data_IF_240282642751
#
_entry.id   IF_240282642751
#
_cell.length_a   1.000
_cell.length_b   1.000
_cell.length_c   1.000
_cell.angle_alpha   90.00
_cell.angle_beta   90.00
_cell.angle_gamma   90.00
#
_symmetry.space_group_name_H-M   'P 1'
#
loop_
_entity.id
_entity.type
_entity.pdbx_description
1 polymer ?
#
# COMPACT_ATOMS: atom_id res chain seq x y z
N UNK A 1 -16.17 -8.37 0.01
CA UNK A 1 -14.92 -8.68 -0.85
C UNK A 1 -15.37 -8.20 -2.46
N UNK A 2 -14.11 -7.05 -2.95
CA UNK A 2 -14.02 -6.57 -4.02
C UNK A 2 -14.10 -8.34 -5.29
N UNK A 3 -14.20 -7.67 -6.65
CA UNK A 3 -13.80 -8.84 -7.98
C UNK A 3 -13.11 -7.88 -8.56
N UNK A 4 -12.04 -9.02 -9.03
CA UNK A 4 -11.43 -7.94 -10.35
C UNK A 4 -11.95 -8.26 -11.50
N UNK A 5 -12.04 -6.97 -12.54
CA UNK A 5 -12.69 -6.78 -14.17
C UNK A 5 -11.97 -7.68 -14.47
N UNK A 6 -13.01 -8.29 -15.36
CA UNK A 6 -12.40 -9.26 -16.46
C UNK A 6 -12.09 -8.67 -17.32
N UNK A 7 -12.23 -7.58 -17.59
CA UNK A 7 -12.03 -6.32 -19.22
C UNK A 7 -10.51 -5.82 -18.89
N UNK A 8 -9.98 -5.68 -17.67
CA UNK A 8 -8.83 -5.33 -17.29
C UNK A 8 -7.88 -6.69 -16.09
N UNK A 9 -8.04 -7.30 -16.35
CA UNK A 9 -7.11 -8.15 -16.08
C UNK A 9 -5.27 -8.83 -16.21
N UNK A 10 -5.65 -7.62 -17.78
CA UNK A 10 -4.09 -8.18 -18.33
C UNK A 10 -2.63 -6.68 -18.09
N UNK A 11 -2.82 -5.55 -17.57
CA UNK A 11 -1.71 -5.09 -17.74
C UNK A 11 -0.95 -4.97 -16.43
N UNK A 12 -0.06 -5.77 -16.82
CA UNK A 12 0.85 -6.17 -15.95
C UNK A 12 1.79 -4.98 -15.07
N UNK A 13 1.53 -4.40 -13.75
CA UNK A 13 2.30 -4.22 -12.39
C UNK A 13 2.06 -4.45 -11.81
N UNK A 14 2.46 -4.30 -10.16
CA UNK A 14 2.58 -4.94 -9.36
C UNK A 14 1.02 -3.78 -8.35
N UNK A 15 0.36 -2.79 -8.96
CA UNK A 15 -0.45 -2.25 -7.96
C UNK A 15 -1.64 -1.44 -8.97
N UNK A 16 -2.17 -2.21 -9.90
CA UNK A 16 -2.81 -1.54 -10.64
C UNK A 16 -3.86 -3.00 -11.08
N UNK A 17 -4.64 -3.29 -10.28
CA UNK A 17 -6.16 -3.82 -10.04
C UNK A 17 -7.07 -3.07 -10.16
N UNK A 18 -7.96 -3.02 -11.10
CA UNK A 18 -9.43 -2.40 -11.54
C UNK A 18 -10.41 -3.57 -10.53
N UNK A 19 -11.11 -3.22 -9.52
CA UNK A 19 -12.02 -3.86 -8.35
C UNK A 19 -13.05 -3.16 -8.66
N UNK A 20 -14.15 -4.15 -8.92
CA UNK A 20 -15.55 -3.90 -8.57
C UNK A 20 -16.05 -4.48 -7.00
N UNK A 21 -16.83 -3.26 -6.53
CA UNK A 21 -17.17 -3.36 -5.70
C UNK A 21 -18.24 -4.67 -5.37
N UNK A 22 -18.41 -5.47 -4.52
CA UNK A 22 -19.80 -6.10 -4.44
C UNK A 22 -20.45 -5.12 -3.23
N UNK A 23 -21.19 -4.57 -4.40
CA UNK A 23 -22.08 -3.44 -3.64
C UNK A 23 -23.39 -4.04 -3.24
N UNK A 24 -23.63 -5.44 -3.55
CA UNK A 24 -25.28 -6.09 -2.75
C UNK A 24 -24.57 -6.62 -1.05
N UNK A 25 -23.58 -6.63 -1.39
CA UNK A 25 -23.03 -6.93 0.35
C UNK A 25 -22.89 -6.21 1.41
N UNK A 26 -21.85 -5.22 0.46
CA UNK A 26 -20.88 -3.81 1.08
C UNK A 26 -21.13 -2.34 0.56
N UNK A 27 -21.61 -1.64 1.21
CA UNK A 27 -21.63 0.02 1.14
C UNK A 27 -20.01 0.30 1.50
N UNK A 28 -18.94 0.42 0.26
CA UNK A 28 -18.07 1.65 0.49
C UNK A 28 -17.78 2.52 0.25
N UNK A 29 -17.33 3.57 1.17
CA UNK A 29 -17.18 4.99 1.16
C UNK A 29 -15.93 5.57 0.98
N UNK A 30 -15.17 6.45 0.43
CA UNK A 30 -13.79 6.76 0.60
C UNK A 30 -14.06 8.58 1.00
N UNK A 31 -13.08 8.02 2.09
CA UNK A 31 -13.21 9.31 3.22
C UNK A 31 -11.76 10.30 3.20
N UNK A 32 -11.91 11.41 3.08
CA UNK A 32 -10.66 12.74 4.00
C UNK A 32 -10.33 12.48 5.06
N UNK A 33 -9.86 12.92 5.56
CA UNK A 33 -9.16 13.02 6.83
C UNK A 33 -10.09 13.50 8.27
N UNK A 34 -11.36 14.09 7.96
CA UNK A 34 -12.01 14.60 8.96
C UNK A 34 -13.60 13.63 8.69
N UNK A 35 -13.12 12.75 7.80
CA UNK A 35 -14.11 11.75 7.42
C UNK A 35 -15.73 12.19 6.96
N UNK A 36 -15.24 12.93 5.96
CA UNK A 36 -16.31 13.76 4.81
C UNK A 36 -16.00 12.22 3.57
N UNK A 37 -17.16 12.33 2.41
CA UNK A 37 -16.89 11.84 1.56
C UNK A 37 -15.87 12.60 0.37
N UNK A 38 -14.99 11.68 -0.42
CA UNK A 38 -14.29 12.40 -1.58
C UNK A 38 -14.76 12.25 -2.25
N UNK A 39 -14.40 13.04 -3.48
CA UNK A 39 -14.31 13.39 -5.03
C UNK A 39 -14.15 11.87 -6.08
N UNK A 40 -15.17 10.78 -6.97
CA UNK A 40 -14.40 10.39 -7.66
C UNK A 40 -13.32 11.01 -8.38
N UNK A 41 -12.22 9.93 -8.32
CA UNK A 41 -10.97 10.08 -8.71
C UNK A 41 -10.08 10.87 -7.38
N UNK A 42 -10.64 11.32 -6.85
CA UNK A 42 -9.80 11.46 -5.54
C UNK A 42 -9.28 10.29 -4.37
N UNK A 43 -7.86 10.51 -3.96
CA UNK A 43 -7.84 9.68 -2.97
C UNK A 43 -8.62 9.81 -1.42
N UNK A 44 -9.00 8.33 -1.37
CA UNK A 44 -9.20 8.38 0.44
C UNK A 44 -9.08 7.28 1.19
N UNK A 45 -9.20 6.96 2.44
CA UNK A 45 -9.54 6.33 3.39
C UNK A 45 -10.52 5.26 2.73
N UNK A 46 -10.93 3.91 3.03
CA UNK A 46 -11.57 3.46 2.34
C UNK A 46 -12.40 2.83 4.05
N UNK A 47 -13.32 2.84 3.94
CA UNK A 47 -14.80 2.69 4.95
C UNK A 47 -16.29 1.96 4.42
N UNK A 48 -16.08 0.80 5.03
CA UNK A 48 -16.87 -0.51 4.61
C UNK A 48 -18.11 0.08 5.37
N UNK A 49 -19.47 -0.40 5.14
CA UNK A 49 -20.43 -0.70 6.18
C UNK A 49 -20.59 -2.33 5.13
N UNK A 50 -21.12 -3.52 6.57
CA UNK A 50 -21.44 -4.94 5.91
C UNK A 50 -22.78 -4.21 5.84
N UNK A 51 -23.66 -4.91 5.03
CA UNK A 51 -24.99 -4.85 5.09
C UNK A 51 -25.62 -6.71 5.17
N UNK A 52 -24.82 -7.26 5.14
CA UNK A 52 -25.13 -9.02 5.50
C UNK A 52 -24.49 -9.73 6.50
N UNK A 53 -23.41 -9.17 7.48
CA UNK A 53 -23.36 -10.05 8.38
C UNK A 53 -24.10 -9.60 9.86
N UNK A 54 -24.99 -10.38 10.11
CA UNK A 54 -25.91 -10.28 11.60
C UNK A 54 -25.01 -10.71 13.06
N UNK A 55 -24.19 -11.54 12.81
CA UNK A 55 -23.24 -11.67 13.79
C UNK A 55 -22.48 -10.61 14.70
N UNK A 56 -22.04 -9.90 13.62
CA UNK A 56 -21.08 -8.49 14.08
C UNK A 56 -21.03 -7.39 12.55
N UNK A 57 -22.22 -7.04 12.84
CA UNK A 57 -22.56 -5.61 12.31
C UNK A 57 -21.12 -4.86 12.43
N UNK A 58 -20.66 -4.45 10.66
CA UNK A 58 -19.59 -4.01 10.64
C UNK A 58 -20.43 -2.46 10.27
N UNK A 59 -20.38 -1.28 11.03
CA UNK A 59 -20.75 0.12 10.05
C UNK A 59 -19.99 0.87 10.41
N UNK A 60 -19.54 1.63 9.09
CA UNK A 60 -18.50 2.65 8.49
C UNK A 60 -17.26 2.24 9.40
N UNK A 61 -16.84 1.16 9.10
CA UNK A 61 -15.51 0.25 9.76
C UNK A 61 -14.51 0.85 8.62
N UNK A 62 -13.44 1.39 9.52
CA UNK A 62 -12.08 1.54 8.83
C UNK A 62 -11.61 0.67 8.43
N UNK A 63 -10.99 0.43 7.39
CA UNK A 63 -10.21 -1.17 7.10
C UNK A 63 -8.68 -0.50 7.04
N UNK A 64 -8.67 0.70 7.21
CA UNK A 64 -7.13 0.92 7.03
C UNK A 64 -6.43 1.04 5.95
N UNK A 65 -7.08 0.94 4.77
CA UNK A 65 -6.40 1.29 3.51
C UNK A 65 -7.06 2.59 3.07
N UNK A 66 -6.18 2.76 1.79
CA UNK A 66 -6.84 4.02 1.00
C UNK A 66 -6.65 3.81 -0.98
N UNK A 67 -7.63 4.57 -1.37
CA UNK A 67 -7.96 3.74 -2.46
C UNK A 67 -8.92 4.74 -3.27
N UNK A 68 -8.43 4.63 -4.69
CA UNK A 68 -9.39 5.57 -5.45
C UNK A 68 -10.62 5.16 -6.15
N UNK A 69 -11.83 5.77 -6.46
CA UNK A 69 -12.85 5.15 -6.98
C UNK A 69 -12.97 6.28 -8.45
N UNK A 70 -13.67 5.20 -9.11
CA UNK A 70 -13.39 5.49 -10.42
C UNK A 70 -14.93 6.88 -10.63
N UNK A 71 -14.69 7.91 -11.18
CA UNK A 71 -15.55 8.59 -12.25
C UNK A 71 -16.40 8.31 -12.88
N UNK A 72 -15.96 7.11 -13.61
CA UNK A 72 -17.11 7.05 -14.75
C UNK A 72 -17.12 5.51 -14.87
N UNK A 73 -18.51 4.86 -15.22
CA UNK A 73 -18.72 3.64 -15.33
C UNK A 73 -17.49 2.94 -15.75
N UNK A 74 -17.37 1.40 -15.40
CA UNK A 74 -16.69 0.44 -16.23
C UNK A 74 -16.96 -0.25 -17.44
N UNK A 75 -16.15 0.17 -18.51
CA UNK A 75 -16.72 -0.51 -19.83
C UNK A 75 -16.85 -1.61 -19.54
N UNK A 76 -16.57 -2.74 -18.49
CA UNK A 76 -17.26 -4.14 -18.63
C UNK A 76 -19.19 -4.36 -18.24
N UNK A 77 -19.49 -2.76 -18.56
CA UNK A 77 -20.53 -2.79 -18.38
C UNK A 77 -21.67 -3.38 -17.08
N UNK A 78 -21.00 -3.49 -16.21
CA UNK A 78 -21.47 -4.43 -14.80
C UNK A 78 -22.42 -3.17 -14.05
N UNK A 79 -21.60 -1.94 -14.29
CA UNK A 79 -22.52 -1.22 -13.30
C UNK A 79 -22.02 -0.99 -12.11
N UNK A 80 -21.27 -1.99 -11.55
CA UNK A 80 -20.85 -1.69 -10.05
C UNK A 80 -19.59 -0.91 -9.92
N UNK A 81 -20.00 0.05 -9.08
CA UNK A 81 -18.80 0.89 -8.07
C UNK A 81 -17.22 0.17 -8.98
N UNK A 82 -16.36 1.12 -9.23
CA UNK A 82 -15.04 0.58 -9.83
C UNK A 82 -14.23 0.82 -8.78
N UNK A 83 -13.01 0.52 -8.03
CA UNK A 83 -11.93 1.30 -7.44
C UNK A 83 -10.74 0.79 -8.46
N UNK A 84 -10.17 1.94 -8.92
CA UNK A 84 -9.66 1.46 -9.62
C UNK A 84 -7.69 1.70 -9.52
N UNK A 85 -7.56 1.70 -8.19
CA UNK A 85 -6.10 1.79 -7.66
C UNK A 85 -6.53 1.81 -6.26
N UNK A 86 -5.79 1.01 -5.48
CA UNK A 86 -5.72 0.07 -4.13
C UNK A 86 -4.42 1.06 -3.64
N UNK A 87 -4.10 1.91 -2.85
CA UNK A 87 -2.46 2.42 -2.38
C UNK A 87 -2.18 1.67 -1.53
N UNK A 88 -3.00 1.07 -0.60
CA UNK A 88 -2.34 0.05 0.48
C UNK A 88 -2.62 0.84 2.03
N UNK A 89 -2.31 0.29 2.89
CA UNK A 89 -2.57 0.95 4.41
C UNK A 89 -1.81 2.22 4.32
N UNK A 90 -3.06 2.96 4.83
CA UNK A 90 -3.41 4.87 5.29
C UNK A 90 -1.73 4.84 6.26
N UNK A 91 -1.51 3.55 6.99
CA UNK A 91 -0.56 3.69 8.14
C UNK A 91 0.99 3.53 8.00
N UNK A 92 1.07 2.95 6.25
CA UNK A 92 2.27 2.09 6.30
C UNK A 92 3.11 3.19 5.18
N UNK A 93 2.85 4.12 5.10
CA UNK A 93 3.54 4.66 3.81
C UNK A 93 4.52 5.30 4.14
N UNK A 94 6.06 5.49 3.18
CA UNK A 94 6.84 6.11 2.78
C UNK A 94 6.73 7.48 2.23
N UNK A 95 6.82 8.97 2.25
CA UNK A 95 6.57 9.72 2.50
C UNK A 95 7.94 10.65 1.63
N UNK A 96 7.97 10.61 0.29
CA UNK A 96 8.95 11.01 -0.54
C UNK A 96 9.27 12.79 -0.01
N UNK A 97 10.36 13.08 -1.00
CA UNK A 97 11.10 14.66 -0.86
C UNK A 97 10.07 15.40 -1.80
N UNK A 98 9.68 14.33 -2.95
CA UNK A 98 8.17 15.04 -3.70
C UNK A 98 7.13 15.13 -3.65
N UNK A 99 6.83 14.64 -2.35
CA UNK A 99 5.55 14.57 -1.98
C UNK A 99 4.46 13.26 -2.19
N UNK A 100 5.62 12.56 -3.17
CA UNK A 100 4.82 11.09 -3.18
C UNK A 100 4.68 10.53 -2.42
N UNK A 101 3.76 9.58 -2.35
CA UNK A 101 3.43 8.32 -1.24
C UNK A 101 3.77 7.01 -1.66
N UNK A 102 4.13 6.70 -1.05
CA UNK A 102 4.92 5.43 -1.47
C UNK A 102 4.86 3.83 -0.29
N UNK A 103 3.43 2.94 -0.70
CA UNK A 103 3.80 1.97 0.39
C UNK A 103 5.18 0.92 1.15
N UNK A 104 5.33 1.23 2.31
CA UNK A 104 6.58 0.70 2.92
C UNK A 104 6.59 -0.64 2.34
N UNK A 105 5.53 -1.37 1.65
CA UNK A 105 5.30 -2.67 0.73
C UNK A 105 6.62 -2.99 -0.24
N UNK A 106 7.32 -1.43 -0.85
CA UNK A 106 7.57 -1.39 -2.00
C UNK A 106 8.95 -1.75 -1.51
N UNK A 107 9.69 -1.52 -0.32
CA UNK A 107 10.96 -2.09 0.26
C UNK A 107 10.68 -3.19 0.17
N UNK A 108 9.70 -4.24 0.64
CA UNK A 108 9.67 -5.73 0.88
C UNK A 108 10.66 -6.29 0.24
N UNK A 109 11.35 -6.43 -1.45
CA UNK A 109 12.06 -7.34 -2.01
C UNK A 109 13.63 -7.24 -1.73
N UNK A 110 13.86 -5.84 -0.83
CA UNK A 110 15.21 -5.73 -0.72
C UNK A 110 15.45 -5.94 0.66
N UNK A 111 14.99 -6.43 1.89
CA UNK A 111 14.93 -7.61 3.11
C UNK A 111 14.58 -9.24 2.43
N UNK A 112 14.08 -9.18 1.59
CA UNK A 112 13.49 -10.94 1.02
C UNK A 112 15.23 -11.49 0.67
N UNK A 113 15.89 -10.52 -0.57
CA UNK A 113 16.92 -10.72 -0.95
C UNK A 113 18.28 -11.45 0.27
N UNK A 114 18.12 -10.73 1.83
CA UNK A 114 18.47 -11.36 2.84
C UNK A 114 17.96 -11.76 3.79
N UNK A 115 17.18 -12.22 3.53
CA UNK A 115 16.01 -13.27 4.62
C UNK A 115 17.07 -14.34 5.77
N UNK A 116 17.70 -14.75 4.87
CA UNK A 116 19.09 -15.79 5.50
C UNK A 116 19.45 -15.51 6.82
N UNK A 117 20.02 -13.94 6.32
CA UNK A 117 21.34 -13.15 6.86
C UNK A 117 20.61 -11.98 8.34
N UNK A 118 19.06 -12.08 8.15
CA UNK A 118 18.51 -11.29 8.73
C UNK A 118 17.26 -11.72 9.55
N UNK A 119 17.32 -11.82 11.41
CA UNK A 119 16.70 -12.05 12.19
C UNK A 119 15.22 -11.14 12.20
N UNK A 120 15.50 -9.93 12.55
CA UNK A 120 14.42 -8.37 12.63
C UNK A 120 15.23 -7.51 11.35
N UNK A 121 14.22 -6.98 11.36
CA UNK A 121 14.47 -5.32 10.70
C UNK A 121 13.52 -4.25 11.31
N UNK A 122 13.98 -3.27 11.28
CA UNK A 122 13.41 -1.99 11.33
C UNK A 122 13.18 -0.73 10.30
N UNK A 123 12.36 -0.27 9.82
CA UNK A 123 12.14 0.86 9.15
C UNK A 123 11.75 2.05 9.56
N UNK A 124 12.49 3.10 9.88
CA UNK A 124 12.43 4.64 11.06
C UNK A 124 12.39 5.13 9.89
N UNK A 125 11.40 6.14 9.33
CA UNK A 125 11.68 7.44 8.63
C UNK A 125 11.71 8.59 9.26
N UNK A 126 12.79 8.86 9.08
CA UNK A 126 13.37 10.12 10.13
C UNK A 126 13.12 11.48 9.91
N UNK A 127 12.91 11.94 8.42
CA UNK A 127 12.62 12.87 7.68
C UNK A 127 12.33 12.34 5.96
N UNK A 128 11.39 13.25 5.43
CA UNK A 128 11.19 12.62 3.86
C UNK A 128 12.37 12.76 2.93
N UNK A 129 13.58 12.94 3.53
CA UNK A 129 14.59 12.58 2.43
C UNK A 129 15.62 11.94 3.49
N UNK A 130 15.51 11.02 4.51
CA UNK A 130 15.91 10.02 4.88
C UNK A 130 14.93 8.58 5.80
N UNK A 131 15.46 7.36 5.24
CA UNK A 131 15.13 6.31 6.33
C UNK A 131 16.51 5.73 7.10
N UNK A 132 16.09 5.40 8.33
CA UNK A 132 17.06 4.30 8.69
C UNK A 132 16.52 3.27 8.51
N UNK A 133 16.97 1.71 8.96
CA UNK A 133 17.24 0.86 8.95
C UNK A 133 18.02 0.24 9.84
N UNK A 134 17.16 -0.23 10.72
CA UNK A 134 18.23 -1.23 12.10
C UNK A 134 17.62 -2.69 11.56
N UNK A 135 18.94 -3.16 11.93
CA UNK A 135 19.07 -4.88 11.68
C UNK A 135 19.20 -5.81 12.93
N UNK A 136 18.88 -7.00 12.64
CA UNK A 136 19.39 -7.84 13.58
C UNK A 136 19.67 -8.77 12.50
N UNK A 137 21.17 -8.85 13.20
CA UNK A 137 21.88 -9.99 12.11
C UNK A 137 21.69 -11.79 13.00
N UNK A 138 21.32 -12.71 11.39
CA UNK A 138 21.38 -14.03 11.77
C UNK A 138 22.53 -14.34 12.29
N UNK A 139 23.98 -14.03 11.99
CA UNK A 139 25.33 -14.30 12.52
C UNK A 139 26.01 -13.34 12.65
N UNK A 140 27.10 -13.49 13.32
CA UNK A 140 28.15 -12.31 13.61
C UNK A 140 29.11 -12.35 12.18
N UNK A 141 28.95 -13.16 11.15
CA UNK A 141 29.62 -13.05 10.04
C UNK A 141 28.51 -11.68 8.99
N UNK A 142 27.79 -11.28 9.48
CA UNK A 142 27.17 -9.88 9.18
C UNK A 142 27.63 -8.84 9.15
N UNK A 143 28.34 -8.25 7.87
CA UNK A 143 29.10 -6.68 7.73
C UNK A 143 28.98 -6.10 6.96
N UNK A 144 29.82 -5.29 6.61
CA UNK A 144 29.74 -4.38 5.78
C UNK A 144 29.36 -4.35 4.62
N UNK A 145 29.55 -5.83 3.90
CA UNK A 145 29.10 -6.19 2.74
C UNK A 145 27.84 -6.07 2.31
N UNK A 146 26.94 -6.54 3.69
CA UNK A 146 25.89 -7.11 3.47
C UNK A 146 25.07 -6.10 3.74
N UNK A 147 25.58 -5.10 4.66
CA UNK A 147 24.73 -3.94 5.10
C UNK A 147 24.68 -3.08 3.80
N UNK A 148 25.97 -2.83 2.73
CA UNK A 148 25.70 -2.19 1.66
C UNK A 148 25.31 -3.07 0.63
N UNK A 149 24.88 -4.27 0.16
CA UNK A 149 24.03 -4.74 -0.58
C UNK A 149 22.27 -4.67 -0.25
N UNK A 150 22.36 -4.43 1.65
CA UNK A 150 21.08 -3.72 1.58
C UNK A 150 20.36 -2.85 1.03
N UNK A 151 21.53 -1.46 1.43
CA UNK A 151 21.39 0.03 1.01
C UNK A 151 21.58 -0.05 -0.55
N UNK A 152 22.35 -0.92 -1.55
CA UNK A 152 22.17 -0.77 -2.89
C UNK A 152 21.21 -1.30 -3.54
N UNK A 153 19.87 -2.69 -2.59
CA UNK A 153 18.64 -2.82 -2.87
C UNK A 153 17.71 -1.63 -2.65
N UNK A 154 17.32 -1.35 -1.08
CA UNK A 154 16.54 -0.12 -1.36
C UNK A 154 16.85 0.66 -2.25
N UNK A 155 17.94 1.73 -2.25
CA UNK A 155 17.93 2.48 -3.38
C UNK A 155 17.49 2.38 -4.63
N UNK A 156 17.25 1.05 -5.18
CA UNK A 156 16.37 0.58 -6.67
C UNK A 156 15.16 0.78 -6.48
N UNK A 157 14.18 1.28 -5.40
CA UNK A 157 13.28 1.67 -4.75
C UNK A 157 13.11 2.50 -5.80
N UNK A 158 12.02 3.95 -5.80
CA UNK A 158 11.94 5.00 -6.53
C UNK A 158 11.70 5.97 -4.87
N UNK A 159 12.97 5.63 -3.90
CA UNK A 159 13.19 6.49 -3.16
C UNK A 159 14.77 7.07 -3.45
N UNK A 160 15.12 7.32 -4.83
CA UNK A 160 16.20 7.66 -5.70
C UNK A 160 16.71 9.65 -4.83
N UNK A 161 15.75 9.49 -3.66
CA UNK A 161 15.84 10.96 -3.19
C UNK A 161 16.23 10.75 -1.52
N UNK A 162 16.25 9.52 -0.84
CA UNK A 162 16.28 9.02 -0.30
C UNK A 162 17.62 8.43 0.95
N UNK A 163 18.11 9.44 1.87
CA UNK A 163 19.73 9.00 2.00
C UNK A 163 19.11 7.50 3.17
N UNK A 164 19.39 6.41 2.67
CA UNK A 164 19.32 5.27 3.46
C UNK A 164 20.77 5.01 4.36
N UNK A 165 20.52 4.43 5.38
CA UNK A 165 21.62 3.97 6.69
C UNK A 165 20.97 3.39 7.15
N UNK A 166 21.89 1.61 7.17
CA UNK A 166 21.37 0.71 7.73
C UNK A 166 22.58 0.67 9.21
N UNK A 167 22.07 0.59 10.23
CA UNK A 167 22.89 0.45 11.79
C UNK A 167 22.32 -0.36 13.03
#
# INVERSE_FOLDING_TARGET
>A
MAQTCPSHASGGGPASENLHVNAAHLFVELVDRDGRPVAPGEEGRIVVTDLGNRVAPLVRYDVGDTGVMAGEPCPCRRGLPLLTRLCGRAMTLVVLPSGRRLPVLCLRPAFWSQSDLLLEHQLAQVSPDSIVVSVVPASPAYGEAEAAALERELAKCPADTMAVKVG
#
